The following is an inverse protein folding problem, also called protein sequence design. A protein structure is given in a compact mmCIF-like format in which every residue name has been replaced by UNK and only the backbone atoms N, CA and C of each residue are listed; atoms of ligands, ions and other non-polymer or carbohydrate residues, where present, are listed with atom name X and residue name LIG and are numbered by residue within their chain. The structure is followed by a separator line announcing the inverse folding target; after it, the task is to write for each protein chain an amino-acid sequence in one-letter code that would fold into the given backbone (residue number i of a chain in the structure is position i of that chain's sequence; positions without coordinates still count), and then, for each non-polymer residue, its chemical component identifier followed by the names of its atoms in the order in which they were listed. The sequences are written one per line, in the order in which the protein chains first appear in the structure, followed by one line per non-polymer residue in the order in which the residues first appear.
data_IF_479368335253
#
_entry.id   IF_479368335253
#
_cell.length_a   1.000
_cell.length_b   1.000
_cell.length_c   1.000
_cell.angle_alpha   90.00
_cell.angle_beta   90.00
_cell.angle_gamma   90.00
#
_symmetry.space_group_name_H-M   'P 1'
#
loop_
_entity.id
_entity.type
_entity.pdbx_description
1 polymer ?
#
# COMPACT_ATOMS: atom_id res chain seq x y z
N UNK A 1 -28.89 1.91 -3.90
CA UNK A 1 -28.49 1.68 -4.69
C UNK A 1 -27.76 1.64 -5.09
N UNK A 2 -27.98 1.78 -5.28
CA UNK A 2 -27.81 0.96 -5.40
C UNK A 2 -26.47 1.22 -6.05
N UNK A 3 -26.10 0.97 -6.00
CA UNK A 3 -25.33 0.97 -6.36
C UNK A 3 -24.86 0.64 -7.57
N UNK A 4 -25.13 1.22 -8.74
CA UNK A 4 -24.48 0.69 -9.82
C UNK A 4 -22.75 1.12 -10.10
N UNK A 5 -22.52 0.19 -10.36
CA UNK A 5 -21.03 0.46 -10.81
C UNK A 5 -19.93 0.54 -9.47
N UNK A 6 -20.86 1.15 -8.41
CA UNK A 6 -20.39 1.16 -7.25
C UNK A 6 -19.58 2.35 -6.94
N UNK A 7 -18.64 2.75 -5.78
CA UNK A 7 -17.49 3.73 -5.34
C UNK A 7 -16.32 3.40 -6.38
N UNK A 8 -15.15 3.94 -6.76
CA UNK A 8 -14.32 3.57 -6.91
C UNK A 8 -13.47 2.74 -6.02
N UNK A 9 -13.63 2.71 -4.75
CA UNK A 9 -13.05 2.01 -4.29
C UNK A 9 -13.67 0.21 -4.41
N UNK A 10 -14.79 0.03 -4.37
CA UNK A 10 -15.47 -0.96 -4.75
C UNK A 10 -15.06 -1.97 -6.00
N UNK A 11 -14.62 -0.91 -6.76
CA UNK A 11 -14.36 -1.44 -8.21
C UNK A 11 -12.95 -1.79 -7.98
N UNK A 12 -12.15 -1.55 -7.41
CA UNK A 12 -10.97 -1.53 -7.02
C UNK A 12 -10.67 -2.82 -6.00
N UNK A 13 -11.73 -3.16 -5.22
CA UNK A 13 -11.83 -4.60 -4.07
C UNK A 13 -12.43 -5.29 -5.05
N UNK A 14 -12.81 -5.22 -6.00
CA UNK A 14 -13.53 -6.33 -7.38
C UNK A 14 -12.62 -6.94 -7.97
N UNK A 15 -11.20 -6.11 -8.65
CA UNK A 15 -10.58 -6.56 -9.51
C UNK A 15 -9.67 -6.95 -8.76
N UNK A 16 -9.22 -6.48 -6.99
CA UNK A 16 -8.66 -7.19 -6.18
C UNK A 16 -8.99 -8.90 -6.49
N UNK A 17 -10.28 -8.74 -6.17
CA UNK A 17 -10.98 -10.44 -5.96
C UNK A 17 -10.58 -11.36 -6.83
N UNK A 18 -10.60 -10.82 -7.98
CA UNK A 18 -10.48 -11.06 -9.38
C UNK A 18 -9.26 -11.45 -9.81
N UNK A 19 -8.09 -10.61 -8.97
CA UNK A 19 -6.56 -10.82 -9.00
C UNK A 19 -6.37 -10.61 -10.77
N UNK A 20 -7.22 -9.37 -10.65
CA UNK A 20 -6.74 -8.44 -12.25
C UNK A 20 -5.70 -7.40 -12.20
N UNK A 21 -4.72 -8.25 -11.54
CA UNK A 21 -3.63 -7.21 -11.44
C UNK A 21 -2.92 -6.06 -12.83
N UNK A 22 -2.95 -6.30 -13.50
CA UNK A 22 -2.95 -5.64 -14.74
C UNK A 22 -3.86 -4.55 -14.73
N UNK A 23 -4.81 -5.18 -14.89
CA UNK A 23 -5.78 -3.98 -14.74
C UNK A 23 -6.11 -2.47 -13.71
N UNK A 24 -5.49 -2.96 -12.09
CA UNK A 24 -5.57 -2.07 -11.04
C UNK A 24 -4.28 -1.07 -11.20
N UNK A 25 -3.39 -1.57 -11.69
CA UNK A 25 -2.27 -0.88 -12.44
C UNK A 25 -2.40 0.20 -13.38
N UNK A 26 -3.00 -0.33 -14.59
CA UNK A 26 -3.26 0.64 -15.69
C UNK A 26 -4.35 1.38 -15.28
N UNK A 27 -5.36 1.20 -14.66
CA UNK A 27 -6.15 2.37 -14.09
C UNK A 27 -5.69 3.44 -13.01
N UNK A 28 -5.05 2.02 -12.66
CA UNK A 28 -4.81 3.44 -10.82
C UNK A 28 -3.62 3.70 -9.98
N UNK A 29 -2.38 3.12 -10.71
CA UNK A 29 -1.45 3.23 -9.70
C UNK A 29 -0.55 4.36 -10.14
N UNK A 30 -1.16 4.85 -11.39
CA UNK A 30 0.05 6.54 -10.95
C UNK A 30 -1.78 7.18 -11.53
N UNK A 31 -2.19 7.47 -10.87
CA UNK A 31 -3.95 8.12 -10.68
C UNK A 31 -3.30 9.16 -9.75
N UNK A 32 -4.05 10.35 -9.42
CA UNK A 32 -4.31 11.05 -8.14
C UNK A 32 -3.83 10.36 -6.65
N UNK A 33 -3.53 11.24 -5.37
CA UNK A 33 -3.05 10.79 -4.32
C UNK A 33 -4.42 10.10 -3.46
N UNK A 34 -5.77 10.97 -4.25
CA UNK A 34 -7.13 10.02 -3.44
C UNK A 34 -7.05 8.78 -3.92
N UNK A 35 -6.84 8.51 -4.92
CA UNK A 35 -7.24 7.53 -5.99
C UNK A 35 -5.84 6.00 -5.44
N UNK A 36 -4.83 6.88 -5.57
CA UNK A 36 -3.76 5.78 -4.85
C UNK A 36 -3.61 5.54 -3.61
N UNK A 37 -4.31 6.03 -2.54
CA UNK A 37 -4.74 5.57 -1.45
C UNK A 37 -5.71 4.65 -1.11
N UNK A 38 -6.67 4.98 -1.93
CA UNK A 38 -7.57 4.09 -2.39
C UNK A 38 -7.33 2.47 -2.61
N UNK A 39 -6.30 2.76 -3.60
CA UNK A 39 -6.00 1.43 -4.00
C UNK A 39 -4.82 1.04 -2.91
N UNK A 40 -4.24 1.35 -2.34
CA UNK A 40 -3.23 0.94 -1.25
C UNK A 40 -4.53 0.03 -0.41
N UNK A 41 -5.01 0.86 0.01
CA UNK A 41 -6.26 0.24 0.72
C UNK A 41 -7.08 -1.05 0.77
N UNK A 42 -7.64 -1.08 -0.70
CA UNK A 42 -8.06 -2.66 -1.35
C UNK A 42 -6.97 -3.29 -1.84
N UNK A 43 -5.75 -3.58 -2.22
CA UNK A 43 -4.77 -4.33 -1.92
C UNK A 43 -4.23 -4.66 -0.86
N UNK A 44 -4.76 -4.16 0.42
CA UNK A 44 -4.55 -4.20 1.91
C UNK A 44 -5.60 -5.61 2.15
N UNK A 45 -6.43 -6.03 1.25
CA UNK A 45 -7.47 -7.02 1.64
C UNK A 45 -6.55 -8.32 0.50
N UNK A 46 -5.34 -8.49 0.06
CA UNK A 46 -4.91 -9.66 -0.22
C UNK A 46 -3.51 -9.45 -0.11
N UNK A 47 -3.42 -10.71 0.84
CA UNK A 47 -1.31 -10.72 1.12
C UNK A 47 -0.82 -11.67 -0.59
N UNK A 48 -1.29 -11.79 -1.39
CA UNK A 48 -0.37 -12.10 -2.52
C UNK A 48 0.59 -11.35 -3.06
N UNK A 49 1.67 -11.81 -3.77
CA UNK A 49 2.87 -10.99 -3.98
C UNK A 49 2.84 -10.11 -5.01
N UNK A 50 1.60 -10.49 -5.92
CA UNK A 50 0.92 -8.90 -6.42
C UNK A 50 0.23 -8.03 -5.64
N UNK A 51 -0.06 -8.46 -4.49
CA UNK A 51 -0.97 -7.70 -4.22
C UNK A 51 0.23 -6.81 -3.21
N UNK A 52 1.33 -6.88 -2.71
CA UNK A 52 2.57 -6.29 -2.09
C UNK A 52 3.20 -5.59 -2.67
N UNK A 53 3.44 -6.10 -4.18
CA UNK A 53 4.31 -5.38 -5.20
C UNK A 53 3.95 -4.09 -5.46
N UNK A 54 2.19 -4.27 -5.78
CA UNK A 54 1.42 -2.81 -5.66
C UNK A 54 1.45 -1.79 -4.93
N UNK A 55 1.72 -2.50 -3.34
CA UNK A 55 1.51 -1.60 -2.32
C UNK A 55 2.98 -0.51 -2.19
N UNK A 56 3.91 -1.45 -2.77
CA UNK A 56 5.44 -1.07 -2.38
C UNK A 56 5.55 0.12 -3.34
N UNK A 57 5.15 -0.62 -5.27
CA UNK A 57 4.41 0.87 -5.79
C UNK A 57 4.35 2.23 -5.51
N UNK A 58 3.18 1.86 -4.93
CA UNK A 58 2.47 3.12 -4.30
C UNK A 58 3.55 3.99 -3.59
N UNK A 59 4.17 3.33 -2.41
CA UNK A 59 5.27 3.73 -1.14
C UNK A 59 6.02 4.52 -2.03
N UNK A 60 6.05 4.40 -3.82
CA UNK A 60 7.34 4.76 -4.37
C UNK A 60 7.28 6.10 -4.53
N UNK A 61 5.80 6.94 -4.70
CA UNK A 61 5.26 8.33 -4.60
C UNK A 61 5.93 8.92 -3.61
N UNK A 62 5.68 10.43 -3.79
CA UNK A 62 6.03 11.84 -3.26
C UNK A 62 5.06 11.97 -1.94
N UNK A 63 3.84 11.60 -2.61
CA UNK A 63 2.68 12.47 -1.31
C UNK A 63 3.33 11.69 0.11
N UNK A 64 3.18 12.19 1.25
CA UNK A 64 3.51 11.76 2.51
C UNK A 64 1.85 10.87 2.69
N UNK A 65 1.10 11.69 2.87
CA UNK A 65 -0.27 10.38 3.14
C UNK A 65 -0.33 9.39 2.21
N UNK A 66 -0.06 8.92 0.78
CA UNK A 66 -0.11 8.09 0.25
C UNK A 66 0.91 7.20 0.98
N UNK A 67 2.14 7.49 1.39
CA UNK A 67 3.20 6.76 1.71
C UNK A 67 2.53 5.97 2.69
N UNK A 68 2.00 6.79 3.95
CA UNK A 68 1.74 6.45 4.99
C UNK A 68 0.52 5.12 5.12
N UNK A 69 -0.20 5.43 3.85
CA UNK A 69 -1.33 4.63 3.87
C UNK A 69 -1.15 3.23 3.34
N UNK A 70 0.68 3.30 2.26
CA UNK A 70 0.84 2.15 1.77
C UNK A 70 1.52 1.17 2.85
N UNK A 71 2.18 2.01 4.29
CA UNK A 71 2.93 1.14 4.99
C UNK A 71 1.96 0.52 5.88
N UNK A 72 0.25 1.41 6.23
CA UNK A 72 -0.44 0.60 7.00
C UNK A 72 -0.54 -0.66 6.29
N UNK A 73 -0.95 -0.30 5.18
CA UNK A 73 -1.43 -1.71 3.60
C UNK A 73 -0.43 -3.03 4.34
N UNK A 74 0.98 -2.56 3.82
CA UNK A 74 1.97 -3.33 4.21
C UNK A 74 2.50 -3.88 5.71
N UNK A 75 1.97 -3.19 6.74
CA UNK A 75 1.98 -4.02 8.01
C UNK A 75 1.06 -4.81 8.24
N UNK A 76 -0.39 -4.88 7.38
CA UNK A 76 -1.48 -6.07 7.20
C UNK A 76 -0.54 -6.96 6.03
N UNK A 77 -0.12 -6.93 5.01
CA UNK A 77 -0.07 -8.06 4.69
C UNK A 77 1.56 -8.39 3.98
N UNK A 78 2.30 -7.48 4.39
CA UNK A 78 3.78 -7.67 4.05
C UNK A 78 4.35 -9.04 4.53
N UNK A 79 5.29 -9.52 4.52
CA UNK A 79 6.24 -9.87 5.26
C UNK A 79 7.64 -10.07 4.96
N UNK A 80 8.83 -11.04 5.67
CA UNK A 80 9.88 -10.51 5.78
C UNK A 80 10.30 -9.98 4.46
N UNK A 81 9.63 -10.30 3.30
CA UNK A 81 10.02 -10.41 2.18
C UNK A 81 10.55 -8.43 1.78
N UNK A 82 9.95 -7.88 2.22
CA UNK A 82 9.77 -6.14 2.25
C UNK A 82 10.35 -5.77 3.42
N UNK A 83 11.14 -6.69 4.10
CA UNK A 83 11.65 -5.68 5.48
C UNK A 83 12.69 -4.93 4.81
N UNK A 84 13.66 -5.53 3.93
CA UNK A 84 14.70 -5.00 2.91
C UNK A 84 14.30 -3.64 2.62
N UNK A 85 13.49 -3.59 2.39
CA UNK A 85 12.78 -2.22 1.49
C UNK A 85 12.59 -1.34 2.21
N UNK A 86 11.68 -1.82 3.22
CA UNK A 86 11.49 -1.00 4.49
C UNK A 86 12.50 -0.09 5.62
N UNK A 87 14.12 -1.02 5.28
CA UNK A 87 14.97 -0.96 6.34
C UNK A 87 15.44 0.34 5.52
N UNK A 88 15.70 0.35 3.38
CA UNK A 88 16.30 1.27 2.86
C UNK A 88 15.23 2.68 2.80
N UNK A 89 14.08 2.58 2.88
CA UNK A 89 13.19 3.64 2.80
C UNK A 89 13.69 4.40 4.65
N UNK A 90 13.81 3.21 5.06
CA UNK A 90 14.24 4.40 6.80
C UNK A 90 15.41 4.94 6.99
N UNK A 91 16.50 4.46 6.28
CA UNK A 91 17.61 4.87 5.96
C UNK A 91 17.40 6.65 5.17
N UNK A 92 16.90 6.56 4.34
CA UNK A 92 16.44 7.75 3.32
C UNK A 92 15.45 8.93 4.30
N UNK A 93 14.80 8.45 5.22
CA UNK A 93 13.91 9.61 5.59
C UNK A 93 14.56 10.20 6.67
N UNK A 94 14.42 11.77 6.53
CA UNK A 94 15.13 12.71 7.19
C UNK A 94 14.23 12.54 8.54
N UNK A 95 15.59 12.08 9.93
CA UNK A 95 14.79 12.27 11.20
C UNK A 95 13.94 13.36 11.64
N UNK A 96 14.17 14.90 11.15
CA UNK A 96 13.62 15.66 11.02
C UNK A 96 11.94 15.00 10.99
N UNK A 97 11.14 13.99 9.88
CA UNK A 97 10.01 13.70 9.46
C UNK A 97 10.24 12.47 10.70
N UNK A 98 9.54 13.14 11.72
CA UNK A 98 9.06 12.05 12.64
C UNK A 98 8.60 11.26 12.62
N UNK A 99 7.32 11.60 11.88
CA UNK A 99 5.58 10.65 11.15
C UNK A 99 6.38 9.67 10.36
N UNK A 100 6.20 10.10 9.34
CA UNK A 100 7.10 9.07 8.28
C UNK A 100 7.92 8.05 9.11
N UNK A 101 9.16 8.42 9.77
CA UNK A 101 9.97 7.73 10.51
C UNK A 101 9.45 6.45 11.28
N UNK A 102 8.80 7.06 12.03
CA UNK A 102 7.95 6.07 13.26
C UNK A 102 6.92 5.44 11.76
N UNK A 103 5.89 5.76 10.89
CA UNK A 103 5.26 4.70 10.26
C UNK A 103 6.15 3.71 10.13
N UNK A 104 7.32 3.92 9.42
CA UNK A 104 8.24 3.02 8.66
C UNK A 104 8.38 2.16 9.79
N UNK A 105 8.96 2.27 10.82
CA UNK A 105 9.33 1.67 12.09
C UNK A 105 7.89 0.65 12.79
N UNK A 106 7.07 1.25 12.76
CA UNK A 106 5.53 0.61 13.05
C UNK A 106 5.37 -0.40 12.37
N UNK A 107 5.47 -0.40 10.63
CA UNK A 107 5.39 -1.35 10.22
C UNK A 107 6.18 -2.51 10.16
N UNK A 108 7.51 -2.40 10.01
CA UNK A 108 8.43 -2.90 10.72
C UNK A 108 8.15 -3.97 11.95
N UNK A 109 7.70 -3.32 12.67
CA UNK A 109 7.49 -3.95 13.97
C UNK A 109 6.11 -4.71 13.93
N UNK A 110 5.13 -4.58 13.14
CA UNK A 110 4.22 -5.71 12.53
C UNK A 110 4.59 -6.26 11.45
N UNK A 111 5.12 -6.31 10.64
CA UNK A 111 5.44 -7.71 9.99
C UNK A 111 6.08 -8.99 10.95
N UNK A 112 7.35 -7.98 11.58
CA UNK A 112 7.99 -9.11 12.66
C UNK A 112 7.27 -9.76 13.60
N UNK A 113 5.98 -8.96 14.24
CA UNK A 113 5.29 -9.44 15.00
C UNK A 113 4.23 -10.78 14.49
N UNK A 114 4.01 -10.66 13.06
CA UNK A 114 2.77 -11.61 12.24
C UNK A 114 3.06 -13.13 13.18
N UNK A 115 4.64 -13.43 13.10
CA UNK A 115 5.50 -14.58 13.42
C UNK A 115 4.93 -15.05 14.64
#
# INVERSE_FOLDING_TARGET
MFGFGGSTEEKMEHLVQKKEWDKLKKKYLYSDANTRISLAKACSQDNSDESVNIVLAILEGDEEDVKLTALSALGKIGTDHVTSTLQLLLAKVPSENSKLHDAVLDTLHQIRNKK
#
